data_IF_570714828966
#
_entry.id   IF_570714828966
#
_cell.length_a   1.000
_cell.length_b   1.000
_cell.length_c   1.000
_cell.angle_alpha   90.00
_cell.angle_beta   90.00
_cell.angle_gamma   90.00
#
_symmetry.space_group_name_H-M   'P 1'
#
loop_
_entity.id
_entity.type
_entity.pdbx_description
1 polymer ?
#
# COMPACT_ATOMS: atom_id res chain seq x y z
N UNK A 1 -26.83 21.46 11.04
CA UNK A 1 -25.89 20.10 11.29
C UNK A 1 -25.70 21.15 13.15
N UNK A 2 -25.74 19.74 13.85
CA UNK A 2 -25.54 20.17 15.42
C UNK A 2 -24.35 19.68 16.02
N UNK A 3 -23.68 20.14 16.97
CA UNK A 3 -22.30 19.98 17.79
C UNK A 3 -22.51 18.61 18.33
N UNK A 4 -23.69 17.65 18.32
CA UNK A 4 -23.57 16.17 18.09
C UNK A 4 -23.30 15.41 17.47
N UNK A 5 -23.68 15.74 16.29
CA UNK A 5 -23.49 14.88 15.08
C UNK A 5 -21.71 15.40 14.49
N UNK A 6 -21.19 16.42 14.62
CA UNK A 6 -19.70 17.01 14.26
C UNK A 6 -18.89 15.97 15.34
N UNK A 7 -19.29 15.73 16.76
CA UNK A 7 -18.79 15.06 17.41
C UNK A 7 -18.51 13.52 16.95
N UNK A 8 -19.31 12.89 16.64
CA UNK A 8 -19.63 11.76 16.19
C UNK A 8 -18.59 11.41 14.81
N UNK A 9 -18.65 12.37 14.20
CA UNK A 9 -18.10 12.52 12.85
C UNK A 9 -16.33 12.97 13.11
N UNK A 10 -15.97 13.27 13.99
CA UNK A 10 -14.87 13.62 14.65
C UNK A 10 -14.29 12.02 15.53
N UNK A 11 -15.05 11.91 16.25
CA UNK A 11 -15.11 10.61 17.00
C UNK A 11 -14.73 9.31 16.15
N UNK A 12 -15.09 8.94 14.99
CA UNK A 12 -15.35 8.19 13.60
C UNK A 12 -13.83 8.64 13.30
N UNK A 13 -13.52 9.88 12.72
CA UNK A 13 -12.59 10.26 11.93
C UNK A 13 -11.02 9.85 13.34
N UNK A 14 -11.20 9.78 14.51
CA UNK A 14 -10.02 9.65 15.67
C UNK A 14 -10.00 8.80 15.81
N UNK A 15 -10.90 7.62 15.72
CA UNK A 15 -11.00 6.13 15.98
C UNK A 15 -10.42 5.52 14.51
N UNK A 16 -10.98 6.02 13.21
CA UNK A 16 -9.66 5.89 12.23
C UNK A 16 -8.68 6.47 11.68
N UNK A 17 -8.25 6.94 12.59
CA UNK A 17 -6.66 7.55 12.80
C UNK A 17 -5.34 6.79 13.25
N UNK A 18 -6.27 6.22 14.50
CA UNK A 18 -5.29 5.41 15.38
C UNK A 18 -5.22 4.04 15.04
N UNK A 19 -6.15 3.17 14.42
CA UNK A 19 -5.72 2.17 13.44
C UNK A 19 -4.53 2.34 12.22
N UNK A 20 -4.44 3.74 12.23
CA UNK A 20 -3.64 3.75 11.29
C UNK A 20 -2.02 4.79 10.65
N UNK A 21 -1.01 4.33 10.62
CA UNK A 21 -0.23 5.00 10.72
C UNK A 21 -0.69 6.53 9.65
N UNK A 22 -0.03 7.83 10.90
CA UNK A 22 -1.17 8.97 9.76
C UNK A 22 -0.53 9.14 8.30
N UNK A 23 0.73 8.66 7.85
CA UNK A 23 1.14 8.76 6.55
C UNK A 23 0.37 7.58 5.40
N UNK A 24 -0.39 6.44 6.19
CA UNK A 24 -1.07 5.62 5.56
C UNK A 24 -2.03 6.01 5.07
N UNK A 25 -2.51 6.64 6.38
CA UNK A 25 -4.09 7.11 6.00
C UNK A 25 -4.02 8.40 5.09
N UNK A 26 -3.36 9.31 5.17
CA UNK A 26 -3.10 10.13 3.97
C UNK A 26 -3.03 9.39 2.68
N UNK A 27 -2.32 9.01 2.37
CA UNK A 27 -1.91 8.01 1.27
C UNK A 27 -2.91 7.17 0.29
N UNK A 28 -3.74 6.58 1.55
CA UNK A 28 -5.65 6.29 1.11
C UNK A 28 -6.45 7.25 0.50
N UNK A 29 -6.33 8.45 1.00
CA UNK A 29 -6.88 9.49 1.09
C UNK A 29 -6.36 10.17 -0.72
N UNK A 30 -5.01 10.20 -0.78
CA UNK A 30 -4.18 10.78 -1.97
C UNK A 30 -5.10 9.78 -3.27
N UNK A 31 -4.79 8.32 -2.79
CA UNK A 31 -5.47 7.32 -4.16
C UNK A 31 -7.11 7.30 -4.38
N UNK A 32 -7.79 7.82 -3.28
CA UNK A 32 -9.24 8.08 -3.43
C UNK A 32 -10.01 9.31 -4.67
N UNK A 33 -8.60 10.42 -4.09
CA UNK A 33 -8.68 11.69 -5.03
C UNK A 33 -8.50 11.32 -6.25
N UNK A 34 -7.40 10.58 -6.54
CA UNK A 34 -6.93 9.98 -7.94
C UNK A 34 -7.49 9.66 -8.40
N UNK A 35 -8.55 8.46 -7.63
CA UNK A 35 -8.85 7.61 -8.78
C UNK A 35 -10.64 7.26 -7.82
N UNK A 36 -11.65 7.42 -8.39
CA UNK A 36 -13.01 7.99 -8.24
C UNK A 36 -13.43 6.74 -7.90
N UNK A 37 -12.97 5.16 -8.36
CA UNK A 37 -13.48 4.14 -8.22
C UNK A 37 -13.23 3.18 -7.11
N UNK A 38 -11.86 4.06 -6.53
CA UNK A 38 -11.62 3.33 -4.98
C UNK A 38 -12.32 3.96 -3.88
N UNK A 39 -13.16 4.90 -4.09
CA UNK A 39 -13.93 5.34 -3.11
C UNK A 39 -15.20 4.65 -2.37
N UNK A 40 -15.76 3.75 -3.39
CA UNK A 40 -16.71 2.85 -3.01
C UNK A 40 -15.92 1.36 -2.80
N UNK A 41 -14.66 1.14 -3.19
CA UNK A 41 -14.00 0.16 -2.45
C UNK A 41 -13.82 0.42 -1.02
N UNK A 42 -13.05 1.54 -1.00
CA UNK A 42 -13.12 1.96 0.98
C UNK A 42 -14.31 2.15 1.27
N UNK A 43 -15.40 2.01 1.26
CA UNK A 43 -16.74 2.50 2.02
C UNK A 43 -17.18 0.69 1.96
N UNK A 44 -17.29 -0.19 0.80
CA UNK A 44 -17.21 -1.16 1.44
C UNK A 44 -16.29 -2.51 1.74
N UNK A 45 -15.05 -1.84 1.91
CA UNK A 45 -14.11 -2.28 3.19
C UNK A 45 -14.77 -1.86 4.63
N UNK A 46 -14.60 -1.23 4.48
CA UNK A 46 -15.50 -0.58 6.07
C UNK A 46 -16.21 -0.77 6.67
N UNK A 47 -17.15 -1.25 5.77
CA UNK A 47 -18.76 -1.92 5.96
C UNK A 47 -18.34 -3.13 6.42
N UNK A 48 -17.16 -3.98 5.77
CA UNK A 48 -17.30 -5.38 5.76
C UNK A 48 -16.33 -5.79 7.46
N UNK A 49 -15.44 -4.96 7.47
CA UNK A 49 -14.57 -5.08 7.89
C UNK A 49 -15.14 -4.23 9.52
N UNK A 50 -15.31 -3.47 9.68
CA UNK A 50 -15.95 -2.07 10.81
C UNK A 50 -14.88 -1.16 10.92
N UNK A 51 -13.95 -1.23 10.26
CA UNK A 51 -12.68 -0.29 10.39
C UNK A 51 -11.91 0.19 9.29
N UNK A 52 -10.97 0.64 8.53
CA UNK A 52 -9.98 0.53 7.57
C UNK A 52 -8.87 0.27 7.79
N UNK A 53 -8.62 -1.06 7.02
CA UNK A 53 -7.81 -1.86 7.55
C UNK A 53 -6.87 -1.70 6.27
N UNK A 54 -5.67 -0.99 5.67
CA UNK A 54 -4.84 -0.62 4.77
C UNK A 54 -4.44 -1.71 4.18
N UNK A 55 -3.86 -2.95 4.78
CA UNK A 55 -2.81 -3.75 3.95
C UNK A 55 -4.60 -4.63 3.65
N UNK A 56 -6.06 -4.81 3.85
CA UNK A 56 -6.51 -5.32 3.29
C UNK A 56 -7.06 -4.74 2.43
N UNK A 57 -7.51 -3.42 2.15
CA UNK A 57 -8.04 -2.35 1.57
C UNK A 57 -6.72 -2.42 0.20
N UNK A 58 -5.62 -2.80 0.65
CA UNK A 58 -4.78 -2.67 -0.68
C UNK A 58 -4.62 -4.48 -1.69
N UNK A 59 -5.80 -5.07 -1.16
CA UNK A 59 -5.69 -6.37 -1.67
C UNK A 59 -6.59 -5.89 -2.56
N UNK A 60 -8.30 -4.97 -1.71
CA UNK A 60 -9.34 -4.96 -2.67
C UNK A 60 -9.01 -4.16 -3.89
N UNK A 61 -7.73 -3.42 -4.00
CA UNK A 61 -7.47 -2.35 -5.21
C UNK A 61 -6.69 -3.24 -5.92
N UNK A 62 -6.27 -4.22 -5.44
CA UNK A 62 -5.17 -4.98 -6.25
C UNK A 62 -6.36 -5.69 -7.21
N UNK A 63 -7.05 -6.16 -6.56
CA UNK A 63 -8.12 -7.19 -7.71
C UNK A 63 -8.98 -6.22 -8.43
N UNK A 64 -9.08 -5.00 -8.19
CA UNK A 64 -10.12 -3.91 -8.97
C UNK A 64 -9.09 -3.38 -10.20
N UNK A 65 -7.86 -3.38 -9.86
CA UNK A 65 -6.10 -2.72 -10.91
C UNK A 65 -6.70 -4.08 -11.70
N UNK A 66 -6.66 -5.41 -11.07
CA UNK A 66 -6.95 -6.82 -12.18
C UNK A 66 -8.04 -6.55 -13.06
N UNK A 67 -9.52 -6.38 -12.74
CA UNK A 67 -10.28 -6.32 -13.33
C UNK A 67 -10.07 -5.40 -14.36
N UNK A 68 -9.69 -3.65 -13.97
CA UNK A 68 -9.31 -2.79 -15.21
C UNK A 68 -8.46 -3.33 -16.32
N UNK A 69 -7.36 -4.23 -16.24
CA UNK A 69 -6.76 -4.75 -17.08
C UNK A 69 -7.15 -5.99 -17.64
N UNK A 70 -8.20 -6.49 -17.09
CA UNK A 70 -9.11 -7.31 -18.02
C UNK A 70 -9.90 -6.88 -18.62
N UNK A 71 -10.65 -5.48 -18.41
CA UNK A 71 -11.84 -5.28 -19.07
C UNK A 71 -11.58 -3.93 -19.90
N UNK A 72 -10.33 -3.34 -20.02
CA UNK A 72 -9.71 -2.22 -20.49
C UNK A 72 -9.14 -2.85 -22.21
N UNK A 73 -9.78 -2.19 -23.14
CA UNK A 73 -8.18 -2.26 -24.29
C UNK A 73 -7.01 -1.31 -24.27
N UNK A 74 -6.96 -0.67 -23.20
CA UNK A 74 -5.71 0.12 -23.30
C UNK A 74 -5.42 0.38 -21.39
N UNK A 75 -5.01 -0.97 -20.78
CA UNK A 75 -5.84 -0.70 -18.96
C UNK A 75 -3.49 0.02 -18.77
N UNK A 76 -2.83 0.33 -19.96
CA UNK A 76 -1.81 0.86 -19.66
C UNK A 76 -2.44 2.64 -19.40
N UNK A 77 -2.94 3.29 -20.49
CA UNK A 77 -3.54 4.74 -20.09
C UNK A 77 -3.98 4.84 -19.34
N UNK A 78 -4.98 3.82 -19.24
CA UNK A 78 -6.10 4.07 -18.05
C UNK A 78 -5.10 3.89 -16.60
N UNK A 79 -4.16 3.17 -16.39
CA UNK A 79 -3.66 2.83 -14.56
C UNK A 79 -2.44 3.59 -14.76
N UNK A 80 -2.35 4.51 -15.66
CA UNK A 80 -0.78 5.24 -15.34
C UNK A 80 -1.12 6.03 -14.14
N UNK A 81 -1.84 7.29 -14.22
CA UNK A 81 -1.90 8.11 -12.98
C UNK A 81 -1.69 7.35 -11.91
N UNK A 82 -2.48 6.43 -11.45
CA UNK A 82 -2.68 5.20 -10.58
C UNK A 82 -0.89 4.64 -10.64
N UNK A 83 -0.40 3.78 -11.34
CA UNK A 83 0.60 3.80 -11.06
C UNK A 83 2.03 4.62 -10.88
N UNK A 84 1.87 5.71 -11.36
CA UNK A 84 2.67 6.60 -10.86
C UNK A 84 2.65 7.31 -9.58
N UNK A 85 1.58 7.17 -9.32
CA UNK A 85 1.41 7.52 -7.63
C UNK A 85 2.05 6.87 -7.04
N UNK A 86 1.46 5.23 -7.11
CA UNK A 86 2.30 4.27 -6.32
C UNK A 86 3.84 4.36 -6.13
N UNK A 87 4.86 4.46 -7.58
CA UNK A 87 6.35 4.33 -8.16
C UNK A 87 6.29 6.19 -7.02
N UNK A 88 5.87 7.09 -6.78
CA UNK A 88 6.24 8.39 -6.27
C UNK A 88 5.86 7.53 -4.48
N UNK A 89 5.07 7.87 -4.21
CA UNK A 89 4.64 7.32 -2.64
C UNK A 89 5.33 6.19 -2.18
N UNK A 90 6.20 5.51 -3.01
CA UNK A 90 7.30 4.41 -2.98
C UNK A 90 8.64 5.16 -2.13
N UNK A 91 9.20 6.25 -2.32
CA UNK A 91 9.85 7.08 -2.36
C UNK A 91 11.08 6.67 -2.23
N UNK A 92 11.83 6.45 -0.96
CA UNK A 92 13.00 5.62 -0.74
C UNK A 92 13.01 4.01 -0.44
N UNK A 93 11.80 3.52 -0.25
CA UNK A 93 11.45 1.99 -0.19
C UNK A 93 11.58 1.72 1.52
N UNK A 94 11.76 3.02 2.62
CA UNK A 94 11.83 2.60 4.13
C UNK A 94 11.00 3.26 5.04
N UNK A 95 9.46 3.58 4.51
CA UNK A 95 8.59 4.04 5.06
C UNK A 95 7.33 3.52 5.29
N UNK A 96 6.57 3.38 6.04
CA UNK A 96 5.15 2.56 6.26
C UNK A 96 4.32 2.26 4.94
N UNK A 97 4.51 4.04 4.48
CA UNK A 97 3.66 3.37 2.73
C UNK A 97 4.19 2.29 1.83
N UNK A 98 5.73 2.84 1.83
CA UNK A 98 6.41 1.73 1.06
C UNK A 98 6.03 0.27 1.44
N UNK A 99 5.82 -0.14 2.97
CA UNK A 99 6.05 -1.33 3.49
C UNK A 99 4.67 -1.50 3.26
N UNK A 100 3.76 -0.63 3.39
CA UNK A 100 1.94 -1.22 2.40
C UNK A 100 2.36 -1.67 0.95
N UNK A 101 2.89 -0.45 0.50
CA UNK A 101 2.95 -0.84 -1.15
C UNK A 101 3.36 -2.01 -1.52
N UNK A 102 4.91 -2.55 -1.10
CA UNK A 102 5.43 -3.65 -0.95
C UNK A 102 4.66 -4.79 -0.82
N UNK A 103 4.32 -4.89 0.37
CA UNK A 103 3.79 -6.20 1.08
C UNK A 103 2.21 -6.39 0.94
N UNK A 104 1.46 -5.49 0.90
CA UNK A 104 0.26 -5.35 0.24
C UNK A 104 -0.83 -5.14 -0.81
N UNK A 105 0.29 -4.61 -1.94
CA UNK A 105 -0.09 -4.33 -3.69
C UNK A 105 1.03 -5.26 -4.35
N UNK A 106 2.04 -5.10 -3.85
CA UNK A 106 2.94 -5.57 -4.97
C UNK A 106 2.86 -7.53 -4.94
N UNK A 107 2.80 -7.43 -3.08
CA UNK A 107 2.86 -9.11 -3.39
C UNK A 107 1.57 -9.35 -3.84
N UNK A 108 0.44 -8.86 -3.64
CA UNK A 108 -0.99 -9.12 -4.17
C UNK A 108 -1.10 -9.16 -5.64
N UNK A 109 -0.17 -9.00 -6.43
CA UNK A 109 0.01 -8.99 -7.74
C UNK A 109 1.07 -9.21 -8.54
N UNK A 110 1.71 -10.35 -7.71
CA UNK A 110 3.33 -10.64 -8.41
C UNK A 110 2.71 -11.85 -9.41
N UNK A 111 1.76 -12.76 -9.42
CA UNK A 111 1.39 -13.72 -10.26
C UNK A 111 0.91 -13.50 -11.50
N UNK A 112 0.58 -11.89 -11.33
CA UNK A 112 -0.35 -11.30 -13.05
C UNK A 112 0.57 -10.52 -13.64
N UNK A 113 1.05 -10.97 -14.79
CA UNK A 113 2.01 -10.65 -15.68
C UNK A 113 1.49 -9.41 -15.91
N UNK A 114 -0.20 -9.00 -16.77
CA UNK A 114 -0.56 -7.85 -17.01
C UNK A 114 -0.25 -6.77 -15.78
N UNK A 115 -0.23 -7.02 -15.05
CA UNK A 115 -0.30 -5.58 -13.74
C UNK A 115 1.20 -5.48 -13.49
N UNK A 116 1.91 -6.45 -13.76
CA UNK A 116 3.59 -6.17 -13.25
C UNK A 116 4.34 -5.53 -14.27
N UNK A 117 3.60 -5.79 -15.62
CA UNK A 117 3.92 -4.63 -16.70
C UNK A 117 4.08 -3.13 -16.65
N UNK A 118 2.97 -2.86 -15.63
CA UNK A 118 2.65 -1.44 -15.38
C UNK A 118 3.25 -0.86 -14.55
N UNK A 119 3.87 -1.59 -13.72
CA UNK A 119 4.74 -1.27 -12.85
C UNK A 119 5.70 -0.34 -12.73
N UNK A 120 6.12 0.76 -11.92
CA UNK A 120 7.27 1.89 -12.29
C UNK A 120 8.42 1.11 -11.75
N UNK A 121 9.81 2.05 -12.16
CA UNK A 121 11.22 1.19 -12.23
C UNK A 121 11.58 0.83 -10.60
N UNK A 122 10.94 1.31 -9.04
CA UNK A 122 11.73 0.82 -8.20
C UNK A 122 10.15 -0.55 -7.77
N UNK A 123 9.12 -0.09 -8.18
CA UNK A 123 8.50 -1.26 -8.07
C UNK A 123 8.74 -2.69 -8.57
N UNK A 124 9.30 -2.39 -9.68
CA UNK A 124 9.42 -2.79 -10.73
C UNK A 124 10.85 -3.99 -10.35
N UNK A 125 11.97 -3.09 -9.66
CA UNK A 125 12.79 -3.69 -9.03
C UNK A 125 12.43 -4.05 -7.74
N UNK A 126 11.50 -3.67 -6.95
CA UNK A 126 11.27 -4.34 -5.66
C UNK A 126 10.54 -5.85 -6.27
N UNK A 127 9.76 -5.67 -6.91
CA UNK A 127 9.24 -7.15 -7.88
C UNK A 127 10.18 -8.22 -8.31
N UNK A 128 11.16 -8.03 -8.74
CA UNK A 128 12.18 -8.89 -9.38
C UNK A 128 13.09 -9.41 -7.95
N UNK A 129 13.26 -8.49 -6.81
CA UNK A 129 14.08 -8.82 -5.66
C UNK A 129 13.21 -10.05 -5.13
N UNK A 130 12.12 -9.46 -4.76
CA UNK A 130 10.93 -10.34 -4.14
C UNK A 130 10.45 -11.99 -5.10
N UNK A 131 10.45 -11.95 -6.10
CA UNK A 131 10.55 -12.91 -6.75
C UNK A 131 11.92 -13.81 -7.03
N UNK A 132 12.98 -13.66 -6.40
CA UNK A 132 14.47 -13.51 -6.58
C UNK A 132 15.10 -13.86 -8.20
N UNK A 133 14.46 -12.95 -8.96
CA UNK A 133 14.70 -12.48 -10.08
C UNK A 133 16.11 -11.40 -9.89
N UNK A 134 16.12 -10.90 -9.04
CA UNK A 134 17.33 -9.85 -8.68
C UNK A 134 17.64 -10.25 -7.50
N UNK A 135 19.17 -9.96 -6.84
CA UNK A 135 19.20 -9.66 -5.60
C UNK A 135 19.29 -8.41 -5.28
N UNK A 136 18.91 -8.31 -3.93
CA UNK A 136 18.69 -6.77 -2.98
C UNK A 136 20.04 -6.08 -3.12
N UNK A 137 19.79 -5.12 -3.09
CA UNK A 137 21.43 -4.18 -3.29
C UNK A 137 21.92 -4.30 -1.50
N UNK A 138 23.15 -3.81 -1.57
CA UNK A 138 23.64 -4.35 0.08
C UNK A 138 22.87 -2.18 1.24
N UNK A 139 22.47 -1.42 0.01
CA UNK A 139 21.72 -0.15 0.69
C UNK A 139 20.53 -0.38 0.96
N UNK A 140 19.95 -1.35 0.17
CA UNK A 140 18.49 -1.81 0.24
C UNK A 140 18.10 -2.51 1.26
N UNK A 141 18.90 -3.16 1.93
CA UNK A 141 18.42 -3.81 3.53
C UNK A 141 18.60 -2.85 4.52
N UNK A 142 17.55 -3.03 5.01
CA UNK A 142 17.10 -2.20 5.82
C UNK A 142 18.04 -2.87 7.29
N UNK A 143 18.10 -1.38 7.57
CA UNK A 143 19.33 -1.45 8.75
C UNK A 143 18.65 -2.30 10.03
N UNK A 144 19.48 -3.22 10.68
CA UNK A 144 18.46 -3.73 11.66
C UNK A 144 18.88 -3.23 12.76
N UNK A 145 16.95 -3.05 13.37
CA UNK A 145 16.63 -1.89 14.98
C UNK A 145 17.74 -2.23 15.75
N UNK A 146 18.02 -1.04 16.21
CA UNK A 146 19.58 -1.15 17.30
C UNK A 146 18.76 -2.43 18.38
N UNK A 147 17.28 -1.91 18.75
CA UNK A 147 16.59 -2.96 19.71
C UNK A 147 16.83 -4.74 18.98
N UNK A 148 16.82 -5.42 17.99
CA UNK A 148 16.80 -6.12 17.87
C UNK A 148 18.45 -6.91 17.90
N UNK A 149 19.66 -5.73 17.63
CA UNK A 149 20.86 -5.92 17.65
C UNK A 149 21.13 -5.96 19.49
N UNK A 150 20.34 -5.08 20.41
CA UNK A 150 20.70 -5.37 21.35
C UNK A 150 19.71 -7.10 22.23
N UNK A 151 18.74 -7.26 21.83
CA UNK A 151 18.20 -9.15 21.58
C UNK A 151 19.30 -9.95 21.00
N UNK A 152 19.95 -9.84 19.90
CA UNK A 152 20.80 -11.07 19.74
C UNK A 152 21.83 -11.20 20.34
N UNK A 153 22.13 -9.87 20.84
CA UNK A 153 23.65 -9.60 21.87
C UNK A 153 23.15 -10.78 23.29
N UNK A 154 22.08 -10.64 23.71
CA UNK A 154 21.33 -10.93 24.87
C UNK A 154 21.07 -12.35 24.92
N UNK A 155 20.64 -13.39 23.33
CA UNK A 155 20.35 -14.45 22.89
C UNK A 155 22.01 -15.01 22.90
N UNK A 156 22.57 -14.35 23.02
CA UNK A 156 24.39 -15.60 22.38
C UNK A 156 24.50 -15.79 21.04
N UNK A 157 23.75 -15.05 20.05
CA UNK A 157 23.74 -15.44 18.68
C UNK A 157 24.72 -13.85 18.15
N UNK A 158 26.03 -14.49 18.07
CA UNK A 158 26.80 -13.72 17.51
C UNK A 158 26.98 -13.51 16.16
#
# INVERSE_FOLDING_TARGET
MNEQTDKEILDMLDTWTRSLVPEQARFVDELAALEPEIRPLIAEHIRDNDELLPTLLMGDIARWVAQVVQNSDDPRSRLAPFFLELERAWGDGRGPVSDLIAVSFVENVFDNPGIVELLGPNLAHYYRVYTGQEKARDDERRPVPSIVKQIRKKLGRS
#
